data_IF_002658924394
#
_entry.id   IF_002658924394
#
_cell.length_a   1.000
_cell.length_b   1.000
_cell.length_c   1.000
_cell.angle_alpha   90.00
_cell.angle_beta   90.00
_cell.angle_gamma   90.00
#
_symmetry.space_group_name_H-M   'P 1'
#
loop_
_entity.id
_entity.type
_entity.pdbx_description
1 polymer ?
#
# COMPACT_ATOMS: atom_id res chain seq x y z
N UNK A 1 -16.82 -21.55 19.91
CA UNK A 1 -15.89 -21.86 18.71
C UNK A 1 -15.03 -20.99 19.35
N UNK A 2 -14.08 -21.82 19.17
CA UNK A 2 -12.56 -21.51 19.96
C UNK A 2 -11.52 -20.29 19.24
N UNK A 3 -11.94 -19.49 18.30
CA UNK A 3 -11.21 -18.46 17.85
C UNK A 3 -12.23 -16.95 17.42
N UNK A 4 -11.85 -16.23 17.46
CA UNK A 4 -12.52 -14.84 16.48
C UNK A 4 -11.28 -14.00 15.64
N UNK A 5 -11.64 -13.57 14.83
CA UNK A 5 -10.82 -12.54 13.73
C UNK A 5 -11.51 -11.06 14.31
N UNK A 6 -10.08 -10.21 14.33
CA UNK A 6 -9.76 -8.72 14.89
C UNK A 6 -9.47 -7.88 13.91
N UNK A 7 -9.67 -6.88 13.75
CA UNK A 7 -8.98 -5.76 12.97
C UNK A 7 -8.02 -4.94 14.01
N UNK A 8 -6.79 -4.69 14.02
CA UNK A 8 -5.61 -4.17 14.94
C UNK A 8 -6.40 -2.98 14.35
N UNK A 9 -5.98 -2.48 15.12
CA UNK A 9 -6.46 -0.77 15.44
C UNK A 9 -5.04 0.00 15.81
N UNK A 10 -4.38 0.73 15.79
CA UNK A 10 -3.13 1.29 16.89
C UNK A 10 -3.52 2.16 16.93
N UNK A 11 -3.11 2.59 18.14
CA UNK A 11 -3.68 4.11 18.78
C UNK A 11 -2.89 4.97 18.26
N UNK A 12 -3.08 6.49 18.00
CA UNK A 12 -3.04 7.28 16.95
C UNK A 12 -1.77 7.99 18.60
N UNK A 13 -0.27 7.33 18.19
CA UNK A 13 0.87 8.08 18.76
C UNK A 13 1.91 6.77 19.23
N UNK A 14 1.43 5.81 19.12
CA UNK A 14 1.90 4.24 19.49
C UNK A 14 2.71 4.29 18.12
N UNK A 15 3.12 4.99 17.45
CA UNK A 15 4.39 4.83 16.66
C UNK A 15 6.00 3.95 17.26
N UNK A 16 5.88 3.05 17.61
CA UNK A 16 6.76 2.24 17.87
C UNK A 16 7.97 2.31 16.65
N UNK A 17 8.88 2.63 16.61
CA UNK A 17 10.19 3.11 15.29
C UNK A 17 11.33 2.19 15.07
N UNK A 18 10.81 1.65 16.49
CA UNK A 18 12.45 0.79 16.58
C UNK A 18 12.19 -0.65 16.62
N UNK A 19 12.94 -1.36 16.01
CA UNK A 19 12.62 -2.64 14.90
C UNK A 19 12.40 -3.04 14.38
N UNK A 20 12.77 -4.37 13.24
CA UNK A 20 12.82 -4.53 11.77
C UNK A 20 11.59 -4.43 10.97
N UNK A 21 10.41 -4.41 12.16
CA UNK A 21 9.09 -4.65 11.56
C UNK A 21 8.41 -3.06 11.69
N UNK A 22 8.27 -1.95 11.05
CA UNK A 22 7.49 -1.00 10.69
C UNK A 22 5.90 -1.90 10.87
N UNK A 23 4.91 -0.89 11.42
CA UNK A 23 3.31 -1.08 11.41
C UNK A 23 3.07 -1.33 10.21
N UNK A 24 2.01 -2.16 10.52
CA UNK A 24 1.32 -2.33 8.97
C UNK A 24 0.02 -1.72 8.89
N UNK A 25 -0.24 -1.25 8.23
CA UNK A 25 -2.35 -0.65 8.33
C UNK A 25 -3.12 -1.44 7.95
N UNK A 26 -4.51 -1.79 8.52
CA UNK A 26 -5.23 -2.68 7.85
C UNK A 26 -5.14 -4.20 8.26
N UNK A 27 -4.32 -4.40 8.66
CA UNK A 27 -4.21 -5.62 9.36
C UNK A 27 -5.24 -6.39 10.20
N UNK A 28 -5.62 -7.80 10.07
CA UNK A 28 -6.48 -8.47 10.90
C UNK A 28 -5.65 -9.37 11.21
N UNK A 29 -5.80 -9.84 12.62
CA UNK A 29 -5.67 -10.80 13.49
C UNK A 29 -6.23 -11.92 13.76
N UNK A 30 -6.27 -12.93 14.12
CA UNK A 30 -6.93 -14.54 14.55
C UNK A 30 -6.61 -14.74 16.35
N UNK A 31 -7.40 -14.50 17.17
CA UNK A 31 -7.46 -14.77 18.57
C UNK A 31 -7.87 -15.82 19.05
N UNK A 32 -7.32 -17.23 19.51
CA UNK A 32 -8.09 -18.39 20.13
C UNK A 32 -8.56 -17.82 21.32
N UNK A 33 -9.46 -17.77 21.56
CA UNK A 33 -10.50 -17.67 22.56
C UNK A 33 -10.15 -17.73 23.73
N UNK A 34 -9.91 -19.70 23.71
CA UNK A 34 -9.86 -20.00 25.38
C UNK A 34 -8.66 -19.56 25.89
N UNK A 35 -7.38 -19.52 25.03
CA UNK A 35 -6.11 -18.80 25.80
C UNK A 35 -5.39 -17.59 25.34
N UNK A 36 -6.35 -16.50 24.88
CA UNK A 36 -6.20 -15.39 23.88
C UNK A 36 -4.77 -14.99 23.08
N UNK A 37 -4.39 -16.06 22.84
CA UNK A 37 -3.23 -16.16 21.95
C UNK A 37 -3.50 -15.10 20.59
N UNK A 38 -2.72 -14.64 20.52
CA UNK A 38 -3.51 -13.70 18.43
C UNK A 38 -2.06 -14.33 17.57
N UNK A 39 -2.61 -14.37 16.44
CA UNK A 39 -2.11 -14.76 15.57
C UNK A 39 -2.45 -13.75 14.42
N UNK A 40 -0.95 -13.02 13.52
CA UNK A 40 -1.42 -12.48 12.21
C UNK A 40 -2.33 -13.40 11.42
N UNK A 41 -3.40 -12.49 10.35
CA UNK A 41 -4.21 -13.24 9.85
C UNK A 41 -4.19 -12.83 8.50
N UNK A 42 -3.91 -11.14 8.32
CA UNK A 42 -3.82 -10.35 7.25
C UNK A 42 -2.96 -9.41 7.88
N UNK A 43 -1.87 -9.49 7.15
CA UNK A 43 -0.85 -7.89 6.68
C UNK A 43 -1.30 -7.05 6.04
N UNK A 44 -1.39 -5.21 5.82
CA UNK A 44 -1.12 -4.49 5.73
C UNK A 44 -0.42 -3.68 4.72
N UNK A 45 -0.24 -2.80 4.40
CA UNK A 45 0.93 -1.95 3.90
C UNK A 45 1.62 -1.62 4.74
N UNK A 46 3.19 -1.24 4.62
CA UNK A 46 3.82 -0.32 5.75
C UNK A 46 3.17 1.02 5.53
N UNK A 47 3.08 1.24 7.11
CA UNK A 47 2.86 2.56 7.14
C UNK A 47 3.81 3.77 6.76
N UNK A 48 3.18 5.01 6.12
CA UNK A 48 4.11 5.87 6.29
C UNK A 48 4.26 6.43 7.33
N UNK A 49 5.58 7.08 7.36
CA UNK A 49 6.65 7.93 8.50
C UNK A 49 5.74 9.32 8.43
N UNK A 50 5.61 9.61 9.94
CA UNK A 50 5.10 11.50 10.30
C UNK A 50 6.40 12.20 10.05
N UNK A 51 7.55 11.42 9.59
CA UNK A 51 8.64 12.64 10.05
C UNK A 51 9.25 12.51 8.65
N UNK A 52 9.19 13.64 7.75
CA UNK A 52 9.94 13.61 6.24
C UNK A 52 10.67 14.34 6.54
N UNK A 53 11.76 13.68 7.34
CA UNK A 53 12.90 13.63 7.50
C UNK A 53 13.69 12.46 6.68
N UNK A 54 13.57 12.95 4.76
CA UNK A 54 14.60 12.13 4.37
C UNK A 54 15.78 11.46 4.59
N UNK A 55 15.93 10.44 5.32
CA UNK A 55 16.49 9.90 6.13
C UNK A 55 18.46 10.27 5.04
N UNK A 56 19.27 10.62 5.78
CA UNK A 56 20.73 11.23 4.91
C UNK A 56 21.39 9.90 4.64
N UNK A 57 21.18 8.57 4.50
CA UNK A 57 21.28 7.39 4.13
C UNK A 57 20.40 6.59 3.52
N UNK A 58 20.73 6.19 2.44
CA UNK A 58 19.78 5.16 1.87
C UNK A 58 20.28 4.45 0.76
N UNK A 59 20.32 3.30 0.30
CA UNK A 59 20.81 2.01 -0.45
C UNK A 59 20.24 3.05 -2.10
N UNK A 60 18.87 2.90 -2.21
CA UNK A 60 17.86 3.47 -3.04
C UNK A 60 16.82 3.58 -2.92
N UNK A 61 15.96 4.15 -3.46
CA UNK A 61 14.83 4.48 -3.14
C UNK A 61 14.01 4.56 -4.45
N UNK A 62 12.77 3.94 -4.26
CA UNK A 62 11.91 3.89 -5.54
C UNK A 62 10.83 4.65 -5.20
N UNK A 63 10.77 5.30 -6.69
CA UNK A 63 9.52 6.37 -6.00
C UNK A 63 8.04 5.61 -7.33
N UNK A 64 7.01 5.46 -6.59
CA UNK A 64 5.53 5.07 -7.23
C UNK A 64 4.73 6.23 -7.45
N UNK A 65 4.22 6.43 -8.91
CA UNK A 65 2.76 7.26 -8.40
C UNK A 65 1.75 6.69 -7.34
N UNK A 66 1.18 7.79 -6.65
CA UNK A 66 -0.19 7.24 -5.99
C UNK A 66 -1.45 7.83 -6.36
N UNK A 67 -1.89 6.42 -6.66
CA UNK A 67 -3.61 6.45 -7.21
C UNK A 67 -3.98 7.48 -6.29
N UNK A 68 -5.26 7.68 -6.69
CA UNK A 68 -6.26 8.19 -5.82
C UNK A 68 -7.78 7.13 -5.47
N UNK A 69 -7.39 5.67 -5.38
CA UNK A 69 -8.33 4.78 -5.23
C UNK A 69 -8.87 4.19 -4.15
N UNK A 70 -8.95 3.24 -4.43
CA UNK A 70 -9.33 1.82 -3.09
C UNK A 70 -8.37 0.92 -3.15
N UNK A 71 -7.70 0.93 -1.54
CA UNK A 71 -6.61 -0.21 -1.50
C UNK A 71 -7.64 -1.88 -1.39
N UNK A 72 -7.22 -2.93 -1.89
CA UNK A 72 -7.73 -3.74 -2.37
C UNK A 72 -6.51 -4.58 -1.67
N UNK A 73 -7.07 -5.43 -0.76
CA UNK A 73 -6.15 -6.85 -0.38
C UNK A 73 -6.31 -7.86 -0.49
N UNK A 74 -5.63 -9.29 -1.04
CA UNK A 74 -6.24 -10.73 -1.60
C UNK A 74 -5.10 -11.45 -0.79
N UNK A 75 -5.86 -12.20 0.33
CA UNK A 75 -4.98 -12.83 1.32
C UNK A 75 -4.85 -14.19 0.62
N UNK A 76 -3.66 -14.34 0.66
CA UNK A 76 -3.52 -15.94 0.47
C UNK A 76 -3.52 -16.90 1.62
N UNK A 77 -3.81 -18.08 1.56
CA UNK A 77 -3.70 -18.68 3.02
C UNK A 77 -3.30 -20.19 2.27
N UNK A 78 -2.34 -20.96 2.34
CA UNK A 78 -1.67 -22.07 1.81
C UNK A 78 -2.27 -23.33 2.63
N UNK A 79 -2.68 -24.28 1.79
CA UNK A 79 -3.21 -25.72 2.41
C UNK A 79 -3.06 -25.96 3.34
N UNK A 80 -1.43 -25.50 3.55
CA UNK A 80 -0.72 -26.59 4.90
C UNK A 80 -0.89 -25.33 5.81
N UNK A 81 -1.54 -24.50 6.12
CA UNK A 81 -1.55 -23.54 6.79
C UNK A 81 -2.64 -24.22 7.86
N UNK A 82 -1.93 -23.75 9.36
CA UNK A 82 -2.72 -24.44 10.50
C UNK A 82 -4.47 -24.10 10.65
N UNK A 83 -4.66 -23.04 10.05
CA UNK A 83 -5.98 -22.85 10.25
C UNK A 83 -6.58 -22.50 8.74
N UNK A 84 -6.27 -23.11 7.98
CA UNK A 84 -6.79 -23.23 6.20
C UNK A 84 -8.21 -23.75 6.72
N UNK A 85 -8.64 -25.54 7.14
CA UNK A 85 -9.82 -25.79 7.33
C UNK A 85 -10.67 -24.59 7.87
N UNK A 86 -10.19 -24.37 9.14
CA UNK A 86 -10.90 -23.18 10.01
C UNK A 86 -11.45 -22.07 9.45
N UNK A 87 -10.51 -21.44 8.48
CA UNK A 87 -10.80 -20.20 7.49
C UNK A 87 -11.53 -20.37 6.89
N UNK A 88 -11.34 -21.67 5.68
CA UNK A 88 -12.18 -22.09 4.76
C UNK A 88 -14.11 -22.04 4.59
N UNK A 89 -14.01 -22.97 6.46
CA UNK A 89 -15.46 -22.85 6.72
C UNK A 89 -16.53 -21.70 7.19
N UNK A 90 -15.04 -20.77 7.45
CA UNK A 90 -15.91 -19.23 7.85
C UNK A 90 -15.93 -18.50 6.96
N UNK A 91 -15.31 -18.42 5.66
CA UNK A 91 -15.27 -17.32 4.55
C UNK A 91 -15.49 -18.21 3.59
N UNK A 92 -16.36 -17.55 2.55
CA UNK A 92 -16.44 -17.83 1.32
C UNK A 92 -15.62 -17.07 0.54
N UNK A 93 -14.58 -17.66 0.01
CA UNK A 93 -13.18 -17.49 -0.52
C UNK A 93 -13.00 -17.98 -2.01
N UNK A 94 -12.30 -17.37 -2.89
CA UNK A 94 -11.95 -18.13 -4.05
C UNK A 94 -10.67 -19.13 -4.06
N UNK A 95 -10.70 -20.05 -4.64
CA UNK A 95 -9.54 -21.23 -4.42
C UNK A 95 -8.68 -21.82 -5.41
N UNK A 96 -7.63 -21.92 -5.27
CA UNK A 96 -7.08 -22.86 -6.56
C UNK A 96 -6.24 -23.52 -5.74
N UNK A 97 -5.28 -24.73 -6.39
CA UNK A 97 -4.32 -25.73 -5.99
C UNK A 97 -3.09 -25.18 -5.00
N UNK A 98 -2.63 -24.36 -4.93
CA UNK A 98 -1.98 -23.33 -3.85
C UNK A 98 -2.70 -23.58 -2.78
N UNK A 99 -4.31 -22.73 -2.74
CA UNK A 99 -4.63 -22.67 -0.91
C UNK A 99 -5.98 -21.98 -1.54
N UNK A 100 -6.25 -21.06 -0.31
CA UNK A 100 -7.40 -19.98 -0.15
C UNK A 100 -7.04 -18.79 -0.47
N UNK A 101 -8.02 -18.02 -0.79
CA UNK A 101 -8.13 -16.55 -1.21
C UNK A 101 -9.68 -15.88 -0.69
N UNK A 102 -9.08 -15.05 0.25
CA UNK A 102 -9.68 -14.16 0.89
C UNK A 102 -9.38 -12.52 0.39
N UNK A 103 -10.38 -11.98 -0.61
CA UNK A 103 -10.40 -10.64 -1.15
C UNK A 103 -11.25 -9.93 -0.02
N UNK A 104 -10.14 -8.37 0.23
CA UNK A 104 -10.66 -8.05 1.26
C UNK A 104 -10.42 -5.97 0.63
N UNK A 105 -10.62 -5.21 2.02
CA UNK A 105 -10.35 -3.83 1.49
C UNK A 105 -9.39 -3.41 2.80
N UNK A 106 -8.97 -1.92 3.04
CA UNK A 106 -8.35 -1.74 4.19
C UNK A 106 -8.93 -2.14 5.01
N UNK A 107 -10.53 -1.95 5.82
CA UNK A 107 -11.36 -2.03 6.57
C UNK A 107 -11.98 -3.26 6.82
N UNK A 108 -12.59 -4.36 5.61
CA UNK A 108 -13.09 -5.66 5.29
C UNK A 108 -11.83 -6.62 5.35
N UNK A 109 -11.98 -7.69 6.28
CA UNK A 109 -11.21 -9.25 5.50
C UNK A 109 -11.59 -9.50 4.02
N UNK A 110 -13.21 -9.63 4.39
CA UNK A 110 -13.50 -10.13 3.00
C UNK A 110 -14.39 -9.45 2.81
N UNK A 111 -14.52 -8.90 1.61
CA UNK A 111 -15.54 -7.66 0.98
C UNK A 111 -17.15 -8.26 0.57
N UNK A 112 -17.86 -6.86 1.04
CA UNK A 112 -19.06 -7.36 0.61
C UNK A 112 -19.77 -7.40 -0.66
N UNK A 113 -21.09 -8.33 -0.97
CA UNK A 113 -21.49 -8.10 -2.26
C UNK A 113 -21.08 -7.02 -3.52
N UNK A 114 -21.36 -5.41 -2.58
CA UNK A 114 -21.42 -5.12 -3.17
C UNK A 114 -20.12 -4.48 -3.72
N UNK A 115 -18.89 -4.13 -2.78
CA UNK A 115 -17.56 -4.28 -2.81
C UNK A 115 -17.34 -5.11 -3.91
N UNK A 116 -17.57 -6.55 -4.11
CA UNK A 116 -16.92 -7.91 -4.34
C UNK A 116 -17.57 -7.44 -5.81
N UNK A 117 -18.57 -7.08 -6.44
CA UNK A 117 -19.65 -6.20 -7.93
C UNK A 117 -18.18 -5.27 -7.73
N UNK A 118 -18.16 -4.42 -7.39
CA UNK A 118 -17.24 -3.57 -7.85
C UNK A 118 -15.64 -3.76 -8.24
N UNK A 119 -15.25 -4.60 -7.74
CA UNK A 119 -14.12 -5.44 -7.66
C UNK A 119 -13.76 -6.39 -9.30
N UNK A 120 -15.14 -6.77 -9.06
CA UNK A 120 -15.16 -8.19 -10.10
C UNK A 120 -15.28 -6.95 -11.32
N UNK A 121 -15.99 -5.84 -11.28
CA UNK A 121 -15.89 -4.77 -12.36
C UNK A 121 -14.24 -4.50 -13.05
N UNK A 122 -14.13 -4.21 -11.93
CA UNK A 122 -12.46 -3.83 -12.33
C UNK A 122 -11.70 -4.83 -12.80
N UNK A 123 -11.87 -5.71 -12.82
CA UNK A 123 -10.85 -7.21 -12.66
C UNK A 123 -11.09 -7.10 -14.28
N UNK A 124 -12.28 -6.93 -14.91
CA UNK A 124 -12.71 -7.03 -16.04
C UNK A 124 -13.49 -8.42 -16.39
N UNK A 125 -13.69 -8.96 -17.73
CA UNK A 125 -14.03 -10.22 -17.91
C UNK A 125 -13.68 -11.46 -17.35
N UNK A 126 -12.74 -11.29 -17.19
CA UNK A 126 -11.90 -12.84 -16.51
C UNK A 126 -12.37 -13.28 -14.87
N UNK A 127 -12.65 -14.76 -15.39
CA UNK A 127 -12.47 -15.38 -13.77
C UNK A 127 -11.64 -14.86 -12.43
N UNK A 128 -11.75 -14.72 -11.10
CA UNK A 128 -10.98 -14.74 -10.06
C UNK A 128 -9.54 -15.84 -10.57
N UNK A 129 -9.82 -16.56 -10.69
CA UNK A 129 -8.74 -17.86 -11.00
C UNK A 129 -7.74 -17.23 -12.20
N UNK A 130 -8.17 -16.73 -13.32
CA UNK A 130 -7.42 -16.16 -14.22
C UNK A 130 -6.88 -15.14 -13.92
N UNK A 131 -7.53 -14.67 -12.81
CA UNK A 131 -6.85 -13.30 -13.05
C UNK A 131 -5.71 -13.74 -11.46
N UNK A 132 -5.76 -14.14 -10.73
CA UNK A 132 -4.99 -14.55 -9.91
C UNK A 132 -3.80 -15.45 -10.06
N UNK A 133 -3.60 -16.44 -11.11
CA UNK A 133 -3.09 -17.05 -11.94
C UNK A 133 -1.88 -16.23 -12.57
N UNK A 134 -1.77 -15.01 -12.84
CA UNK A 134 -1.21 -13.74 -13.27
C UNK A 134 -0.24 -13.90 -12.03
N UNK A 135 -0.39 -14.39 -11.03
CA UNK A 135 0.51 -14.15 -9.67
C UNK A 135 1.25 -15.61 -9.24
N UNK A 136 1.02 -16.58 -9.84
CA UNK A 136 1.77 -17.83 -9.23
C UNK A 136 2.68 -17.97 -8.75
N UNK A 137 3.94 -17.77 -9.03
CA UNK A 137 4.92 -17.65 -8.34
C UNK A 137 4.83 -16.66 -6.91
N UNK A 138 4.12 -15.88 -6.71
CA UNK A 138 3.98 -15.46 -5.30
C UNK A 138 2.83 -16.60 -4.32
N UNK A 139 2.67 -17.99 -4.70
CA UNK A 139 2.30 -18.68 -3.95
C UNK A 139 2.78 -20.24 -4.18
N UNK A 140 3.72 -20.26 -5.02
CA UNK A 140 4.83 -21.43 -4.75
C UNK A 140 5.63 -21.64 -3.59
N UNK A 141 5.99 -20.04 -2.87
CA UNK A 141 6.51 -20.78 -1.34
C UNK A 141 5.04 -20.90 0.23
N UNK A 142 4.47 -21.79 0.25
CA UNK A 142 4.12 -22.38 1.16
C UNK A 142 3.64 -22.19 2.34
N UNK A 143 5.01 -21.70 2.66
CA UNK A 143 4.97 -22.04 4.26
C UNK A 143 4.90 -21.01 5.36
N UNK A 144 4.49 -19.72 4.41
CA UNK A 144 3.47 -18.37 5.11
C UNK A 144 2.55 -17.97 4.19
N UNK A 145 2.18 -16.99 4.94
CA UNK A 145 0.84 -16.31 4.70
C UNK A 145 1.25 -15.26 3.69
N UNK A 146 0.46 -14.74 2.92
CA UNK A 146 0.85 -13.61 2.04
C UNK A 146 -0.37 -12.39 1.68
N UNK A 147 0.15 -11.00 1.05
CA UNK A 147 -1.27 -10.71 1.15
C UNK A 147 -0.64 -9.92 -0.12
N UNK A 148 -1.26 -9.49 -1.12
CA UNK A 148 -1.47 -8.97 -2.46
C UNK A 148 -1.96 -7.98 -1.90
N UNK A 149 -1.27 -6.59 -2.54
CA UNK A 149 -1.72 -5.27 -2.43
C UNK A 149 -1.93 -4.60 -3.89
N UNK A 150 -3.31 -3.86 -4.20
CA UNK A 150 -3.95 -3.42 -5.06
C UNK A 150 -4.25 -1.96 -5.05
N UNK A 151 -4.31 -1.36 -5.71
CA UNK A 151 -4.84 0.04 -5.66
C UNK A 151 -5.78 -0.25 -6.93
N UNK A 152 -6.92 0.11 -6.76
CA UNK A 152 -8.24 -0.19 -7.40
C UNK A 152 -8.85 1.02 -7.42
N UNK A 153 -8.71 1.48 -8.99
CA UNK A 153 -9.62 3.25 -9.61
C UNK A 153 -10.71 2.52 -10.30
N UNK A 154 -11.62 3.50 -10.21
CA UNK A 154 -12.49 3.03 -10.64
C UNK A 154 -13.26 4.10 -11.54
N UNK A 155 -13.82 3.88 -13.15
CA UNK A 155 -14.77 4.90 -13.82
C UNK A 155 -16.27 5.72 -13.35
N UNK A 156 -15.90 5.87 -12.53
CA UNK A 156 -17.39 6.39 -11.15
C UNK A 156 -17.21 7.64 -10.47
N UNK A 157 -17.85 8.31 -10.58
CA UNK A 157 -18.03 9.89 -10.20
C UNK A 157 -17.96 9.28 -8.25
N UNK A 158 -16.42 9.37 -8.01
CA UNK A 158 -16.76 9.16 -6.72
C UNK A 158 -16.95 10.18 -5.55
N UNK A 159 -18.22 10.21 -4.48
CA UNK A 159 -17.67 11.36 -3.81
C UNK A 159 -16.71 11.32 -3.04
N UNK A 160 -16.04 10.23 -2.86
CA UNK A 160 -15.09 9.96 -1.65
C UNK A 160 -13.79 10.29 -2.59
N UNK A 161 -13.06 10.29 -3.83
CA UNK A 161 -12.04 10.25 -4.17
C UNK A 161 -11.87 11.92 -5.27
N UNK A 162 -10.92 12.46 -5.33
CA UNK A 162 -10.64 13.74 -6.06
C UNK A 162 -10.23 13.80 -7.35
N UNK A 163 -10.17 12.84 -7.78
CA UNK A 163 -9.31 12.20 -9.30
C UNK A 163 -10.43 11.07 -9.84
N UNK A 164 -10.96 12.29 -11.30
CA UNK A 164 -11.11 11.35 -12.02
C UNK A 164 -10.31 9.78 -12.77
N UNK A 165 -10.70 9.09 -12.23
CA UNK A 165 -10.67 8.01 -13.62
C UNK A 165 -11.45 7.98 -14.85
N UNK A 166 -11.01 7.79 -16.11
CA UNK A 166 -11.69 7.56 -16.95
C UNK A 166 -11.83 6.50 -17.76
N UNK A 167 -11.22 5.28 -16.89
CA UNK A 167 -11.29 3.70 -17.32
C UNK A 167 -11.50 2.88 -15.73
N UNK A 168 -11.69 2.07 -15.75
CA UNK A 168 -11.64 0.92 -13.99
C UNK A 168 -9.91 0.63 -14.56
N UNK A 169 -9.45 0.69 -13.78
CA UNK A 169 -7.97 0.25 -13.76
C UNK A 169 -7.73 -0.54 -12.23
N UNK A 170 -6.77 -1.23 -12.33
CA UNK A 170 -5.85 -1.73 -10.98
C UNK A 170 -4.39 -2.27 -11.27
N UNK A 171 -3.98 -1.44 -10.24
CA UNK A 171 -2.19 -1.77 -9.85
C UNK A 171 -1.82 -2.75 -8.79
N UNK A 172 -0.91 -3.03 -9.14
CA UNK A 172 -0.23 -3.80 -8.21
C UNK A 172 1.25 -3.75 -7.62
N UNK A 173 1.00 -3.40 -6.03
CA UNK A 173 1.57 -2.21 -5.56
C UNK A 173 2.64 -3.27 -5.13
N UNK A 174 2.37 -4.53 -4.65
CA UNK A 174 3.56 -5.63 -3.97
C UNK A 174 2.46 -6.29 -3.28
N UNK A 175 3.99 -7.45 -2.32
CA UNK A 175 3.18 -8.39 -1.80
C UNK A 175 3.98 -8.29 -0.55
N UNK A 176 3.04 -8.89 0.86
CA UNK A 176 3.45 -8.39 2.17
C UNK A 176 3.67 -10.10 2.26
N UNK A 177 4.51 -10.63 2.57
CA UNK A 177 5.10 -11.82 3.15
C UNK A 177 5.25 -11.65 4.82
N UNK A 178 4.23 -13.28 5.66
CA UNK A 178 4.29 -13.03 7.02
C UNK A 178 4.11 -14.09 7.40
N UNK A 179 4.75 -14.24 8.50
CA UNK A 179 4.49 -15.30 9.67
C UNK A 179 4.10 -14.98 10.98
N UNK A 180 4.14 -15.86 12.12
CA UNK A 180 4.18 -15.28 13.71
C UNK A 180 5.24 -14.70 13.65
N UNK A 181 6.34 -14.95 13.32
CA UNK A 181 7.68 -14.22 13.94
C UNK A 181 8.42 -13.23 13.01
N UNK A 182 7.91 -13.11 11.48
CA UNK A 182 8.03 -12.08 10.28
C UNK A 182 7.37 -11.84 9.39
N UNK A 183 7.56 -10.31 9.34
CA UNK A 183 7.13 -9.74 8.26
C UNK A 183 7.52 -9.16 7.41
N UNK A 184 7.88 -8.92 5.89
CA UNK A 184 8.46 -8.10 4.99
C UNK A 184 7.39 -7.74 3.73
N UNK A 185 7.30 -6.65 3.61
CA UNK A 185 7.23 -6.26 1.95
C UNK A 185 8.05 -5.86 1.05
N UNK A 186 7.39 -6.75 -0.14
CA UNK A 186 8.21 -6.38 -1.50
C UNK A 186 7.55 -5.17 -2.51
N UNK A 187 8.21 -4.88 -3.15
CA UNK A 187 7.13 -4.07 -4.30
C UNK A 187 7.04 -5.10 -5.29
N UNK A 188 5.88 -5.08 -6.23
CA UNK A 188 5.78 -5.59 -7.49
C UNK A 188 6.92 -5.82 -8.33
N UNK A 189 7.32 -6.67 -9.27
CA UNK A 189 8.59 -6.69 -9.93
C UNK A 189 7.59 -5.87 -11.32
N UNK A 190 8.57 -5.35 -12.29
CA UNK A 190 8.08 -4.63 -13.01
C UNK A 190 7.55 -5.42 -14.54
N UNK A 191 7.85 -6.81 -14.33
CA UNK A 191 7.24 -7.82 -15.64
C UNK A 191 5.78 -8.36 -14.85
N UNK A 192 5.81 -8.22 -13.44
CA UNK A 192 4.65 -8.57 -12.96
C UNK A 192 3.30 -7.98 -13.44
N UNK A 193 2.13 -8.64 -13.75
CA UNK A 193 0.44 -8.31 -14.32
C UNK A 193 0.36 -7.08 -13.88
N UNK A 194 -0.02 -6.03 -14.42
CA UNK A 194 -0.50 -4.84 -13.81
C UNK A 194 0.89 -4.07 -12.40
N UNK A 195 1.71 -4.60 -12.76
CA UNK A 195 2.45 -3.63 -11.80
C UNK A 195 2.91 -2.21 -11.52
N UNK A 196 2.37 -1.46 -10.71
CA UNK A 196 2.52 -0.01 -10.64
C UNK A 196 4.05 0.42 -10.93
N UNK A 197 4.48 1.52 -11.60
CA UNK A 197 4.84 1.71 -12.33
C UNK A 197 5.91 2.80 -11.32
N UNK A 198 7.47 2.52 -11.34
CA UNK A 198 8.37 2.53 -10.51
C UNK A 198 9.47 2.87 -11.28
N UNK A 199 10.08 4.09 -10.65
CA UNK A 199 11.45 4.83 -10.93
C UNK A 199 12.35 5.09 -9.46
N UNK A 200 13.34 4.15 -9.47
CA UNK A 200 14.92 4.15 -8.76
C UNK A 200 15.83 5.23 -9.02
N UNK A 201 16.08 5.89 -7.80
CA UNK A 201 17.55 6.47 -7.49
C UNK A 201 18.50 5.80 -6.68
N UNK A 202 19.58 6.05 -6.42
CA UNK A 202 20.66 6.12 -5.69
C UNK A 202 21.31 7.13 -5.15
N UNK A 203 20.63 8.53 -5.69
CA UNK A 203 20.88 10.17 -4.95
C UNK A 203 20.06 10.69 -4.61
N UNK A 204 20.03 10.83 -3.30
CA UNK A 204 18.69 11.73 -2.88
C UNK A 204 18.53 13.13 -4.22
N UNK A 205 19.66 13.83 -4.28
CA UNK A 205 19.61 15.10 -5.49
C UNK A 205 18.60 14.48 -6.75
N UNK A 206 19.11 13.54 -7.07
CA UNK A 206 18.47 12.74 -8.38
C UNK A 206 16.78 12.22 -8.52
N UNK A 207 16.70 11.80 -7.08
CA UNK A 207 15.35 11.52 -6.39
C UNK A 207 14.64 13.17 -6.59
N UNK A 208 15.37 14.14 -5.86
CA UNK A 208 14.07 15.64 -5.59
C UNK A 208 14.34 16.05 -6.95
N UNK A 209 14.89 16.37 -8.03
CA UNK A 209 14.68 16.45 -9.83
C UNK A 209 13.58 15.93 -10.08
N UNK A 210 13.08 14.76 -9.85
CA UNK A 210 12.24 14.20 -10.71
C UNK A 210 11.08 14.25 -9.79
N UNK A 211 11.16 14.44 -8.59
CA UNK A 211 10.11 14.57 -7.45
C UNK A 211 9.54 16.49 -8.55
N UNK A 212 10.52 16.98 -8.54
CA UNK A 212 10.35 18.70 -9.30
C UNK A 212 9.44 18.47 -10.89
N UNK A 213 10.16 17.01 -11.39
CA UNK A 213 9.77 17.40 -13.03
C UNK A 213 8.36 16.68 -12.73
N UNK A 214 7.96 15.42 -12.02
CA UNK A 214 6.25 15.44 -11.77
C UNK A 214 5.50 16.23 -11.77
N UNK A 215 5.89 17.32 -10.83
CA UNK A 215 5.03 18.50 -9.97
C UNK A 215 5.11 19.34 -11.44
N UNK A 216 5.68 19.78 -12.12
CA UNK A 216 6.24 20.10 -13.34
C UNK A 216 5.53 19.76 -14.29
N UNK A 217 4.99 18.48 -14.64
CA UNK A 217 4.31 17.70 -15.31
C UNK A 217 3.05 17.71 -15.12
N UNK A 218 2.19 17.75 -14.10
CA UNK A 218 0.96 17.78 -13.43
C UNK A 218 0.72 19.29 -13.81
N UNK A 219 1.70 20.34 -13.57
CA UNK A 219 1.40 21.93 -13.55
C UNK A 219 1.09 22.33 -15.13
N UNK A 220 1.32 21.36 -16.00
CA UNK A 220 1.38 21.45 -17.26
C UNK A 220 -0.14 20.43 -17.55
N UNK A 221 -0.69 19.81 -17.24
CA UNK A 221 -1.92 19.16 -16.84
C UNK A 221 -1.43 17.91 -18.35
N UNK A 222 -0.31 17.53 -17.81
CA UNK A 222 0.33 15.82 -18.57
C UNK A 222 -1.09 14.62 -17.96
N UNK A 223 -1.47 14.24 -18.67
CA UNK A 223 -2.64 13.27 -18.37
C UNK A 223 -2.02 11.80 -17.47
N UNK A 224 -0.63 11.78 -18.02
CA UNK A 224 0.41 10.48 -17.49
C UNK A 224 0.67 10.71 -16.29
N UNK A 225 0.67 11.89 -15.44
CA UNK A 225 0.91 12.39 -13.86
C UNK A 225 -0.18 12.11 -13.19
N UNK A 226 0.27 11.09 -12.05
CA UNK A 226 -1.53 10.59 -10.91
C UNK A 226 -1.24 12.23 -10.47
N UNK A 227 -2.53 13.15 -9.84
CA UNK A 227 -2.76 14.24 -9.43
C UNK A 227 -2.58 14.20 -7.80
N UNK A 228 -2.67 13.00 -7.26
CA UNK A 228 -1.96 13.05 -5.99
C UNK A 228 -0.77 13.02 -5.82
N UNK A 229 -0.11 12.35 -6.41
CA UNK A 229 1.38 12.44 -6.01
C UNK A 229 2.18 11.38 -6.34
N UNK A 230 3.10 11.20 -5.18
CA UNK A 230 4.12 10.01 -5.24
C UNK A 230 4.04 9.04 -3.66
N UNK A 231 4.79 7.96 -4.02
CA UNK A 231 5.25 7.09 -2.95
C UNK A 231 6.27 6.80 -2.95
N UNK A 232 7.36 7.07 -1.95
CA UNK A 232 8.67 6.97 -2.02
C UNK A 232 9.02 6.11 -0.77
N UNK A 233 9.68 4.64 -1.64
CA UNK A 233 10.24 3.66 -0.49
C UNK A 233 11.41 3.45 -0.77
N UNK A 234 12.40 3.67 0.80
CA UNK A 234 13.57 3.34 0.80
C UNK A 234 13.99 2.22 1.35
N UNK A 235 14.93 1.78 1.03
CA UNK A 235 16.06 0.99 0.89
C UNK A 235 16.90 0.82 1.28
N UNK A 236 17.55 0.00 2.77
CA UNK A 236 19.24 0.15 3.16
C UNK A 236 19.84 -0.91 2.53
N UNK A 237 21.19 -0.86 2.26
CA UNK A 237 22.33 -1.44 1.98
C UNK A 237 21.71 -3.27 1.99
N UNK A 238 21.42 -3.39 3.12
CA UNK A 238 20.70 -5.29 3.02
C UNK A 238 19.78 -5.19 2.51
N UNK A 239 19.07 -4.62 1.64
CA UNK A 239 17.89 -4.87 1.11
C UNK A 239 16.72 -5.31 1.97
N UNK A 240 16.79 -4.05 3.03
CA UNK A 240 15.09 -3.62 3.88
C UNK A 240 14.83 -2.82 3.52
N UNK A 241 13.43 -2.83 3.40
CA UNK A 241 12.72 -1.25 3.49
C UNK A 241 12.61 -1.06 4.74
N UNK A 242 13.24 -0.18 5.00
CA UNK A 242 13.43 0.73 6.22
C UNK A 242 12.60 2.03 6.16
N UNK A 243 12.02 2.69 5.33
CA UNK A 243 11.29 4.10 4.79
C UNK A 243 10.19 3.82 3.86
N UNK A 244 8.55 4.59 4.32
CA UNK A 244 8.10 4.65 3.00
C UNK A 244 7.77 6.33 3.41
N UNK A 245 7.71 7.06 2.61
CA UNK A 245 7.19 9.07 2.58
C UNK A 245 6.00 8.48 1.81
N UNK A 246 4.75 9.49 1.80
CA UNK A 246 4.27 9.91 0.49
C UNK A 246 4.63 11.46 0.48
N UNK A 247 4.42 11.85 -0.56
CA UNK A 247 4.54 13.26 -0.88
C UNK A 247 3.09 13.46 -2.21
N UNK A 248 2.67 14.55 -1.49
CA UNK A 248 1.12 15.15 -2.56
C UNK A 248 1.29 16.11 -2.87
N UNK A 249 1.27 16.63 -4.10
CA UNK A 249 1.30 18.09 -4.59
C UNK A 249 0.21 18.54 -3.83
N UNK A 250 0.54 19.96 -3.71
CA UNK A 250 -0.44 21.02 -2.89
C UNK A 250 -1.36 21.41 -3.58
N UNK A 251 -1.85 21.36 -4.76
CA UNK A 251 -3.08 21.80 -5.53
C UNK A 251 -4.02 20.18 -5.24
N UNK A 252 -3.66 18.92 -4.93
CA UNK A 252 -4.62 17.61 -4.78
C UNK A 252 -5.39 18.15 -3.16
N UNK A 253 -4.10 18.49 -2.32
CA UNK A 253 -4.28 19.12 -0.94
C UNK A 253 -5.55 20.35 -1.02
N UNK A 254 -5.37 21.16 -1.83
CA UNK A 254 -6.42 22.38 -1.95
C UNK A 254 -7.82 22.08 -2.39
N UNK A 255 -7.71 20.80 -3.27
CA UNK A 255 -9.02 20.14 -3.27
C UNK A 255 -10.01 19.53 -2.36
N UNK A 256 -8.98 18.83 -1.74
CA UNK A 256 -9.36 18.08 -0.68
C UNK A 256 -9.42 18.73 0.34
N UNK A 257 -9.34 19.83 0.70
CA UNK A 257 -9.52 20.93 1.82
C UNK A 257 -9.22 22.69 2.05
N UNK A 258 -10.18 22.92 1.04
CA UNK A 258 -10.14 24.14 0.27
C UNK A 258 -10.19 25.18 1.53
N UNK A 259 -10.40 24.84 2.66
CA UNK A 259 -10.55 25.75 4.02
C UNK A 259 -9.23 26.13 5.14
N UNK A 260 -8.20 25.47 4.29
CA UNK A 260 -6.83 25.53 5.28
C UNK A 260 -5.67 26.25 4.11
N UNK A 261 -5.90 26.25 3.52
CA UNK A 261 -5.03 26.44 1.81
C UNK A 261 -3.70 27.52 2.81
N UNK A 262 -4.04 28.80 3.70
CA UNK A 262 -2.92 29.54 3.89
C UNK A 262 -1.91 28.68 5.37
N UNK A 263 -2.90 27.43 5.76
CA UNK A 263 -1.72 26.74 7.07
C UNK A 263 -0.97 25.38 6.06
N UNK A 264 -1.79 24.82 4.90
CA UNK A 264 -1.30 23.80 4.44
C UNK A 264 -0.15 24.43 2.83
N UNK A 265 -0.21 25.75 2.35
CA UNK A 265 0.81 26.59 1.52
C UNK A 265 2.01 26.59 2.33
N UNK A 266 2.33 27.06 3.86
CA UNK A 266 3.18 27.25 4.83
C UNK A 266 3.68 25.89 5.13
N UNK A 267 3.10 24.94 4.92
CA UNK A 267 3.62 23.43 5.46
C UNK A 267 3.98 22.41 3.78
N UNK A 268 3.58 22.83 2.93
CA UNK A 268 3.68 21.94 1.41
C UNK A 268 4.13 22.75 0.30
N UNK A 269 4.95 23.73 0.45
CA UNK A 269 5.27 24.18 -0.81
C UNK A 269 6.09 23.02 -1.48
N UNK A 270 6.16 22.46 -2.49
CA UNK A 270 7.28 21.32 -2.81
C UNK A 270 8.34 21.20 -2.58
N UNK A 271 9.10 22.27 -1.98
CA UNK A 271 10.28 22.18 -1.14
C UNK A 271 10.05 21.08 0.29
N UNK A 272 10.50 20.33 0.47
CA UNK A 272 10.81 19.78 1.94
C UNK A 272 11.01 20.97 2.66
N UNK A 273 10.52 21.22 3.91
CA UNK A 273 10.79 21.99 5.11
C UNK A 273 12.37 22.12 5.20
N UNK A 274 13.27 21.09 4.31
CA UNK A 274 15.06 21.05 4.51
C UNK A 274 15.41 21.86 3.85
N UNK A 275 14.78 22.47 2.24
CA UNK A 275 15.24 23.99 1.80
C UNK A 275 16.26 24.54 2.76
N UNK A 276 15.57 25.07 3.60
CA UNK A 276 15.60 26.39 4.55
C UNK A 276 17.23 26.33 5.78
N UNK A 277 17.99 25.14 5.32
CA UNK A 277 18.80 24.89 6.11
C UNK A 277 20.21 25.43 6.48
N UNK A 278 20.48 26.12 5.22
CA UNK A 278 21.51 26.31 4.93
C UNK A 278 21.76 28.09 4.27
N UNK A 279 20.97 29.22 4.82
CA UNK A 279 20.87 30.57 4.64
C UNK A 279 20.52 31.49 5.36
N UNK A 280 20.77 31.06 7.51
CA UNK A 280 20.14 31.74 8.61
C UNK A 280 21.41 31.59 9.49
N UNK A 281 22.71 31.58 9.26
CA UNK A 281 23.16 32.64 10.27
C UNK A 281 24.94 32.98 9.45
N UNK A 282 24.62 34.43 8.44
CA UNK A 282 25.88 34.91 8.55
C UNK A 282 25.20 36.53 7.61
N UNK A 283 25.75 37.12 8.97
CA UNK A 283 24.75 38.57 9.36
C UNK A 283 24.04 38.93 10.71
#
# INVERSE_FOLDING_TARGET
MDHKVYRATYLPGMDVTWGPTRFYRGEFLLQKENTKRVYPLRSGLPTFSRHQTLVSTFDHVVVTPKFDGSLVNILFIPLQHPYYKLLQTWFYGDRNEFGLFLVGSKQKLVMDSHLRKKFNTVMGPKTFDTFISSYDSYFEDQDCLKTLHFEMMTEADSTELNVYYPENSFKFIGCTTFTNDYRRFTMAKPSDARAISQKSFQTKEACEAYLEELHDQFLKGDTLCEPEGCVLYFWDARGCLFDVVKSKFPEYLAVINPTNIQNSIKRHLPIPYWLNGSKRFEN
#
